data_IF_721906089964
#
_entry.id   IF_721906089964
#
_cell.length_a   1.000
_cell.length_b   1.000
_cell.length_c   1.000
_cell.angle_alpha   90.00
_cell.angle_beta   90.00
_cell.angle_gamma   90.00
#
_symmetry.space_group_name_H-M   'P 1'
#
loop_
_entity.id
_entity.type
_entity.pdbx_description
1 polymer ?
#
# COMPACT_ATOMS: atom_id res chain seq x y z
N UNK A 1 44.02 15.56 -9.57
CA UNK A 1 43.87 16.14 -10.88
C UNK A 1 44.46 15.26 -12.08
N UNK A 2 44.07 15.43 -12.65
CA UNK A 2 44.52 14.75 -14.71
C UNK A 2 46.39 15.33 -14.60
N UNK A 3 46.97 14.10 -14.94
CA UNK A 3 47.15 12.75 -15.21
C UNK A 3 46.54 11.77 -13.78
N UNK A 4 46.81 12.08 -12.47
CA UNK A 4 46.82 11.50 -11.65
C UNK A 4 45.70 10.63 -11.20
N UNK A 5 44.56 11.11 -11.17
CA UNK A 5 43.35 11.25 -11.41
C UNK A 5 42.49 10.45 -12.72
N UNK A 6 42.21 9.34 -12.58
CA UNK A 6 41.83 8.66 -13.62
C UNK A 6 40.64 7.65 -13.96
N UNK A 7 39.44 8.41 -13.28
CA UNK A 7 38.33 7.38 -13.09
C UNK A 7 38.16 6.19 -13.86
N UNK A 8 38.41 6.48 -15.52
CA UNK A 8 38.65 4.89 -16.24
C UNK A 8 39.06 3.70 -15.78
N UNK A 9 39.96 3.55 -15.10
CA UNK A 9 40.69 2.80 -14.69
C UNK A 9 39.98 1.92 -13.52
N UNK A 10 39.14 2.28 -12.75
CA UNK A 10 37.88 1.48 -11.97
C UNK A 10 36.75 1.03 -12.83
N UNK A 11 36.75 1.19 -14.57
CA UNK A 11 35.97 1.09 -15.46
C UNK A 11 36.44 -0.14 -16.41
N UNK A 12 37.87 -0.78 -16.46
CA UNK A 12 38.81 -1.33 -17.29
C UNK A 12 37.73 -2.36 -18.10
N UNK A 13 37.11 -3.28 -16.99
CA UNK A 13 36.28 -4.33 -17.62
C UNK A 13 35.44 -4.90 -16.43
N UNK A 14 34.70 -5.99 -16.56
CA UNK A 14 33.49 -6.12 -15.64
C UNK A 14 33.47 -6.46 -14.22
N UNK A 15 34.75 -7.17 -13.80
CA UNK A 15 35.31 -7.54 -12.37
C UNK A 15 35.78 -6.50 -11.70
N UNK A 16 36.66 -5.39 -12.30
CA UNK A 16 36.32 -4.10 -11.63
C UNK A 16 35.54 -3.43 -11.32
N UNK A 17 34.73 -2.98 -12.25
CA UNK A 17 33.31 -2.67 -12.11
C UNK A 17 32.67 -3.10 -10.98
N UNK A 18 32.63 -4.88 -11.07
CA UNK A 18 31.61 -5.30 -10.17
C UNK A 18 31.91 -4.75 -8.84
N UNK A 19 33.62 -4.85 -8.26
CA UNK A 19 34.36 -5.15 -7.49
C UNK A 19 33.70 -3.85 -6.44
N UNK A 20 34.05 -2.37 -7.53
CA UNK A 20 33.68 -1.00 -7.15
C UNK A 20 31.85 -0.52 -6.88
N UNK A 21 31.10 -1.49 -7.14
CA UNK A 21 30.07 -1.21 -7.82
C UNK A 21 28.99 -0.93 -5.94
N UNK A 22 28.52 0.08 -5.72
CA UNK A 22 27.64 0.73 -5.07
C UNK A 22 26.87 0.16 -4.55
N UNK A 23 25.87 -0.26 -5.45
CA UNK A 23 24.65 -0.55 -5.21
C UNK A 23 24.56 -1.96 -5.81
N UNK A 24 23.43 -2.65 -4.99
CA UNK A 24 23.36 -4.42 -5.64
C UNK A 24 21.50 -4.59 -5.67
N UNK A 25 21.41 -5.47 -5.98
CA UNK A 25 19.93 -5.43 -6.11
C UNK A 25 19.89 -7.10 -5.62
N UNK A 26 18.90 -7.76 -4.70
CA UNK A 26 18.56 -9.10 -4.52
C UNK A 26 16.78 -9.12 -4.39
N UNK A 27 16.51 -10.63 -4.61
CA UNK A 27 14.92 -10.54 -4.63
C UNK A 27 14.33 -9.79 -2.82
N UNK A 28 15.26 -10.27 -1.87
CA UNK A 28 14.91 -9.51 -0.59
C UNK A 28 14.48 -7.84 -0.91
N UNK A 29 14.85 -7.35 -1.51
CA UNK A 29 14.92 -5.93 -1.88
C UNK A 29 13.55 -5.46 -2.56
N UNK A 30 12.66 -6.32 -2.65
CA UNK A 30 11.27 -6.51 -3.48
C UNK A 30 10.00 -6.72 -2.33
N UNK A 31 8.91 -5.95 -2.37
CA UNK A 31 7.96 -6.24 -1.99
C UNK A 31 6.78 -6.22 -2.95
N UNK A 32 6.90 -7.54 -3.00
CA UNK A 32 5.48 -7.60 -4.47
C UNK A 32 3.73 -7.54 -4.17
N UNK A 33 3.39 -6.49 -5.17
CA UNK A 33 1.73 -6.24 -4.68
C UNK A 33 1.10 -7.54 -5.21
N UNK A 34 -0.63 -7.53 -4.34
CA UNK A 34 -1.38 -8.95 -5.19
C UNK A 34 -2.25 -8.07 -4.67
N UNK A 35 -3.05 -8.39 -5.32
CA UNK A 35 -4.68 -8.25 -5.66
C UNK A 35 -5.53 -9.42 -5.95
N UNK A 36 -6.54 -9.42 -4.38
CA UNK A 36 -6.85 -10.37 -3.89
C UNK A 36 -8.50 -10.49 -4.19
N UNK A 37 -9.40 -11.29 -4.63
CA UNK A 37 -10.94 -11.44 -4.82
C UNK A 37 -11.41 -12.09 -4.20
N UNK A 38 -12.97 -12.54 -3.93
CA UNK A 38 -13.57 -13.20 -3.42
C UNK A 38 -13.29 -14.91 -4.57
N UNK A 39 -14.21 -15.89 -4.27
CA UNK A 39 -14.16 -16.69 -4.83
C UNK A 39 -12.78 -18.11 -4.33
N UNK A 40 -12.73 -19.34 -5.47
CA UNK A 40 -12.18 -20.31 -5.34
C UNK A 40 -12.22 -20.94 -6.65
N UNK A 41 -10.42 -20.95 -6.11
CA UNK A 41 -9.52 -20.87 -7.73
C UNK A 41 -10.16 -20.04 -8.92
N UNK A 42 -10.45 -18.87 -8.24
CA UNK A 42 -10.85 -17.75 -8.94
C UNK A 42 -9.57 -17.12 -9.62
N UNK A 43 -9.11 -16.42 -10.84
CA UNK A 43 -7.93 -15.71 -11.23
C UNK A 43 -8.84 -15.00 -12.68
N UNK A 44 -8.24 -13.98 -12.34
CA UNK A 44 -8.67 -13.20 -13.36
C UNK A 44 -7.91 -11.76 -13.84
N UNK A 45 -7.53 -11.85 -15.22
CA UNK A 45 -6.45 -10.61 -15.31
C UNK A 45 -6.86 -9.09 -14.92
N UNK A 46 -6.34 -8.29 -15.01
CA UNK A 46 -6.78 -7.01 -14.53
C UNK A 46 -6.47 -6.17 -16.27
N UNK A 47 -7.51 -5.69 -17.09
CA UNK A 47 -7.27 -5.45 -18.22
C UNK A 47 -6.28 -4.50 -18.68
N UNK A 48 -6.17 -3.38 -17.28
CA UNK A 48 -5.14 -1.97 -17.45
C UNK A 48 -3.73 -2.55 -16.98
N UNK A 49 -3.54 -3.58 -16.57
CA UNK A 49 -2.35 -4.50 -16.03
C UNK A 49 -2.38 -5.72 -17.00
N UNK A 50 -1.51 -5.86 -17.86
CA UNK A 50 -1.66 -7.06 -18.53
C UNK A 50 -0.41 -8.03 -18.10
N UNK A 51 -0.86 -9.51 -17.30
CA UNK A 51 -0.02 -10.38 -16.97
C UNK A 51 0.01 -10.44 -15.28
N UNK A 52 -0.85 -8.97 -14.32
CA UNK A 52 -0.94 -8.98 -13.71
C UNK A 52 -3.00 -9.56 -12.77
N UNK A 53 -3.03 -10.17 -12.06
CA UNK A 53 -4.39 -11.15 -11.71
C UNK A 53 -4.79 -10.76 -10.84
N UNK A 54 -5.93 -10.91 -10.47
CA UNK A 54 -6.93 -11.08 -9.43
C UNK A 54 -6.98 -12.28 -9.01
N UNK A 55 -6.62 -12.69 -7.72
CA UNK A 55 -6.72 -13.99 -7.37
C UNK A 55 -7.69 -14.04 -6.51
N UNK A 56 -8.12 -15.77 -5.90
CA UNK A 56 -8.84 -16.28 -4.71
C UNK A 56 -7.54 -16.58 -3.33
N UNK A 57 -8.28 -16.53 -2.44
CA UNK A 57 -6.84 -16.59 -0.97
C UNK A 57 -6.38 -17.70 -1.98
N UNK A 58 -7.03 -19.15 -2.01
CA UNK A 58 -6.39 -20.10 -2.21
C UNK A 58 -5.11 -19.35 -3.44
N UNK A 59 -5.41 -19.21 -4.18
CA UNK A 59 -4.13 -19.18 -5.21
C UNK A 59 -3.33 -18.21 -5.20
N UNK A 60 -3.47 -16.93 -3.84
CA UNK A 60 -2.84 -16.02 -3.42
C UNK A 60 -1.53 -16.79 -2.82
N UNK A 61 -2.28 -17.80 -2.11
CA UNK A 61 -1.19 -18.49 -0.80
C UNK A 61 -0.35 -19.80 -1.80
N UNK A 62 -1.07 -19.38 -2.77
CA UNK A 62 0.47 -20.53 -3.86
C UNK A 62 1.11 -19.79 -4.10
N UNK A 63 0.69 -18.47 -4.70
CA UNK A 63 1.56 -17.73 -5.54
C UNK A 63 2.63 -16.93 -4.72
N UNK A 64 2.33 -16.83 -3.28
CA UNK A 64 3.27 -16.58 -1.77
C UNK A 64 4.22 -17.38 -1.61
N UNK A 65 3.79 -18.71 -1.80
CA UNK A 65 5.09 -20.10 -1.43
C UNK A 65 6.22 -19.64 -2.55
N UNK A 66 5.25 -19.22 -3.70
CA UNK A 66 6.19 -19.30 -5.15
C UNK A 66 7.09 -18.21 -4.86
N UNK A 67 6.78 -17.25 -4.65
CA UNK A 67 7.49 -15.90 -3.97
C UNK A 67 8.32 -15.82 -3.46
N UNK A 68 8.18 -16.61 -2.24
CA UNK A 68 8.83 -16.86 -1.11
C UNK A 68 10.50 -18.00 -1.63
N UNK A 69 9.98 -18.82 -2.29
CA UNK A 69 10.80 -19.70 -2.86
C UNK A 69 12.11 -18.73 -4.11
N UNK A 70 11.78 -17.99 -4.47
CA UNK A 70 12.55 -16.93 -5.55
C UNK A 70 13.34 -16.11 -4.53
N UNK A 71 12.92 -16.01 -3.57
CA UNK A 71 13.76 -15.01 -2.56
C UNK A 71 12.94 -13.43 -2.31
N UNK A 72 11.94 -13.33 -2.07
CA UNK A 72 10.96 -12.18 -2.15
C UNK A 72 10.56 -12.42 -0.46
N UNK A 73 10.84 -11.54 -0.04
CA UNK A 73 10.14 -11.50 1.78
C UNK A 73 9.30 -11.03 1.89
N UNK A 74 8.35 -10.35 1.13
CA UNK A 74 7.73 -9.12 1.46
C UNK A 74 6.56 -9.09 0.43
N UNK A 75 5.34 -9.02 0.79
CA UNK A 75 4.06 -8.74 0.00
C UNK A 75 2.85 -7.77 0.45
N UNK A 76 2.64 -6.93 -0.36
CA UNK A 76 2.18 -5.74 -0.36
C UNK A 76 0.37 -6.24 -0.76
N UNK A 77 -0.69 -6.21 -0.12
CA UNK A 77 -1.96 -6.95 -0.71
C UNK A 77 -3.29 -5.90 -0.27
N UNK A 78 -3.81 -6.49 -1.30
CA UNK A 78 -5.09 -5.29 -1.58
C UNK A 78 -6.21 -6.49 -2.18
N UNK A 79 -7.58 -5.72 -1.47
CA UNK A 79 -8.83 -6.49 -2.00
C UNK A 79 -9.93 -5.82 -2.58
N UNK A 80 -10.13 -6.35 -3.75
CA UNK A 80 -11.95 -6.33 -4.47
C UNK A 80 -12.87 -6.51 -3.65
N UNK A 81 -13.30 -5.75 -3.12
CA UNK A 81 -14.85 -5.88 -2.15
C UNK A 81 -16.00 -5.92 -3.32
N UNK A 82 -16.77 -6.74 -2.68
CA UNK A 82 -18.08 -7.01 -3.63
C UNK A 82 -19.18 -5.69 -3.22
N UNK A 83 -19.76 -5.21 -4.54
CA UNK A 83 -20.49 -3.74 -3.92
C UNK A 83 -21.12 -3.55 -3.32
N UNK A 84 -22.15 -4.99 -2.98
CA UNK A 84 -23.13 -4.90 -1.65
C UNK A 84 -22.71 -4.73 -0.34
N UNK A 85 -21.42 -4.89 -0.06
CA UNK A 85 -20.55 -4.37 1.35
C UNK A 85 -20.52 -3.75 1.43
N UNK A 86 -20.00 -2.89 0.09
CA UNK A 86 -19.30 -1.51 0.41
C UNK A 86 -20.53 -0.21 0.73
N UNK A 87 -20.15 0.52 2.01
CA UNK A 87 -21.16 1.97 2.46
C UNK A 87 -19.88 2.88 2.57
N UNK A 88 -20.57 4.18 3.11
CA UNK A 88 -20.00 5.35 3.39
C UNK A 88 -18.93 5.19 4.35
N UNK A 89 -19.01 5.00 5.16
CA UNK A 89 -18.21 4.25 6.68
C UNK A 89 -16.94 3.40 6.37
N UNK A 90 -16.99 2.18 5.40
CA UNK A 90 -16.09 1.61 5.02
C UNK A 90 -15.99 0.58 5.97
N UNK A 91 -17.23 0.22 6.56
CA UNK A 91 -17.18 -0.88 8.21
C UNK A 91 -16.46 -1.81 7.22
N UNK A 92 -16.42 -2.71 6.12
CA UNK A 92 -16.27 -3.73 5.94
C UNK A 92 -14.84 -4.58 6.16
N UNK A 93 -13.92 -2.90 6.04
CA UNK A 93 -12.84 -2.79 6.48
C UNK A 93 -11.88 -3.42 7.53
N UNK A 94 -12.96 -3.38 8.46
CA UNK A 94 -12.47 -3.82 9.65
C UNK A 94 -13.49 -4.98 10.11
N UNK A 95 -14.12 -5.51 9.01
CA UNK A 95 -14.71 -6.96 9.77
C UNK A 95 -13.62 -8.13 9.87
N UNK A 96 -13.83 -8.53 11.00
CA UNK A 96 -12.59 -9.85 11.38
C UNK A 96 -12.70 -10.72 10.35
N UNK A 97 -13.92 -11.31 10.25
CA UNK A 97 -14.29 -12.18 8.98
C UNK A 97 -14.23 -11.51 7.32
N UNK A 98 -13.59 -10.48 7.52
CA UNK A 98 -13.84 -9.72 5.93
C UNK A 98 -12.29 -10.60 5.23
N UNK A 99 -12.34 -10.31 3.51
CA UNK A 99 -11.60 -10.59 3.08
C UNK A 99 -10.39 -10.19 3.19
N UNK A 100 -9.79 -9.04 3.39
CA UNK A 100 -8.57 -8.38 4.05
C UNK A 100 -7.90 -9.72 5.05
N UNK A 101 -8.79 -9.60 6.44
CA UNK A 101 -8.64 -10.22 7.83
C UNK A 101 -7.98 -11.86 6.72
N UNK A 102 -9.10 -12.42 6.28
CA UNK A 102 -9.24 -13.86 5.90
C UNK A 102 -7.67 -13.87 5.08
N UNK A 103 -7.41 -13.69 4.26
CA UNK A 103 -6.21 -13.48 3.52
C UNK A 103 -4.90 -13.39 3.87
N UNK A 104 -5.10 -12.67 5.09
CA UNK A 104 -3.63 -12.24 6.24
C UNK A 104 -3.39 -13.70 6.95
N UNK A 105 -4.65 -13.99 7.53
CA UNK A 105 -4.17 -15.56 7.96
C UNK A 105 -4.19 -16.54 7.31
N UNK A 106 -4.58 -16.48 5.89
CA UNK A 106 -4.40 -17.68 5.36
C UNK A 106 -2.83 -17.50 4.93
N UNK A 107 -2.18 -16.80 4.18
CA UNK A 107 -1.16 -16.78 4.18
C UNK A 107 0.19 -16.67 5.26
N UNK A 108 -0.29 -16.23 6.60
CA UNK A 108 0.49 -16.49 7.48
C UNK A 108 0.28 -17.68 8.02
N UNK A 109 -0.50 -18.40 7.93
CA UNK A 109 -0.51 -19.96 8.24
C UNK A 109 0.50 -20.70 7.19
N UNK A 110 0.31 -20.54 5.83
CA UNK A 110 0.90 -21.34 5.28
C UNK A 110 2.69 -20.57 4.94
N UNK A 111 2.80 -19.46 4.74
CA UNK A 111 4.02 -19.52 4.60
C UNK A 111 4.49 -18.27 5.66
N UNK A 112 4.92 -18.51 7.78
CA UNK A 112 4.67 -17.28 8.33
C UNK A 112 6.01 -16.58 8.30
N UNK A 113 6.83 -16.91 7.56
CA UNK A 113 7.76 -15.75 7.45
C UNK A 113 7.93 -15.35 6.47
N UNK A 114 6.87 -15.03 5.50
CA UNK A 114 6.27 -13.89 4.67
C UNK A 114 5.79 -12.63 5.40
N UNK A 115 6.84 -11.51 4.90
CA UNK A 115 5.78 -10.35 5.67
C UNK A 115 4.96 -9.91 5.17
N UNK A 116 3.88 -9.86 5.56
CA UNK A 116 2.46 -9.54 5.18
C UNK A 116 2.14 -8.22 5.56
N UNK A 117 2.09 -6.70 4.64
CA UNK A 117 1.39 -5.24 4.45
C UNK A 117 0.18 -5.79 4.03
N UNK A 118 -0.84 -4.91 4.51
CA UNK A 118 -2.04 -5.31 3.73
C UNK A 118 -2.25 -3.34 3.95
N UNK A 119 -2.99 -3.31 2.65
CA UNK A 119 -3.18 -1.70 2.78
C UNK A 119 -4.40 -1.29 3.79
N UNK A 120 -4.07 -0.03 4.14
CA UNK A 120 -5.15 0.88 5.19
C UNK A 120 -5.71 2.01 4.08
N UNK A 121 -6.62 1.78 3.73
CA UNK A 121 -7.88 2.57 3.23
C UNK A 121 -8.74 2.55 2.56
N UNK A 122 -10.00 3.33 2.81
CA UNK A 122 -11.52 3.12 2.87
C UNK A 122 -11.88 2.85 1.21
N UNK A 123 -11.24 3.23 0.10
CA UNK A 123 -11.62 3.40 -0.82
C UNK A 123 -12.27 2.06 -1.60
N UNK A 124 -11.47 0.58 -1.48
CA UNK A 124 -12.16 -0.60 -2.05
C UNK A 124 -13.17 -0.97 -1.42
N UNK A 125 -13.76 -0.22 0.04
CA UNK A 125 -15.03 -0.26 0.97
C UNK A 125 -16.15 0.75 0.55
N UNK A 126 -15.51 1.48 0.46
CA UNK A 126 -15.93 3.04 -0.07
C UNK A 126 -16.96 2.73 -1.00
N UNK A 127 -18.29 3.35 -1.13
CA UNK A 127 -19.38 3.36 -2.31
C UNK A 127 -18.97 3.90 -3.32
N UNK A 128 -18.12 5.00 -2.83
CA UNK A 128 -17.91 6.75 -3.74
C UNK A 128 -16.33 6.31 -4.52
N UNK A 129 -15.38 5.65 -3.57
CA UNK A 129 -14.36 5.04 -4.28
C UNK A 129 -13.10 5.94 -3.94
N UNK A 130 -13.67 6.84 -2.59
CA UNK A 130 -12.55 7.44 -2.27
C UNK A 130 -12.26 7.22 -0.53
N UNK A 131 -10.78 7.23 -0.38
CA UNK A 131 -10.04 6.66 0.54
C UNK A 131 -10.57 7.08 1.89
N UNK A 132 -11.38 7.64 2.17
CA UNK A 132 -12.11 8.33 3.50
C UNK A 132 -13.63 8.03 3.51
N UNK A 133 -14.32 8.57 4.62
CA UNK A 133 -15.49 8.77 4.84
C UNK A 133 -15.90 10.09 4.05
N UNK A 134 -16.86 9.71 3.33
CA UNK A 134 -17.35 11.52 2.95
C UNK A 134 -18.29 11.91 3.78
N UNK A 135 -18.60 13.31 4.22
CA UNK A 135 -18.85 14.57 4.80
C UNK A 135 -18.90 15.97 4.00
N UNK A 136 -20.62 16.21 4.16
CA UNK A 136 -20.72 17.89 3.67
C UNK A 136 -19.71 18.31 2.02
N UNK A 137 -19.67 16.97 1.14
CA UNK A 137 -19.57 17.11 0.12
C UNK A 137 -17.69 17.11 -0.15
N UNK A 138 -16.88 16.40 1.11
CA UNK A 138 -15.35 16.67 1.24
C UNK A 138 -14.97 14.75 1.94
N UNK A 139 -13.97 14.84 1.86
CA UNK A 139 -13.14 13.58 2.73
C UNK A 139 -13.69 13.61 3.93
N UNK A 140 -14.11 13.47 5.10
CA UNK A 140 -13.73 13.75 6.78
C UNK A 140 -12.68 13.23 7.47
N UNK A 141 -11.44 14.14 7.68
CA UNK A 141 -10.16 13.77 7.41
C UNK A 141 -10.04 12.22 9.39
N UNK A 142 -10.59 13.54 10.26
CA UNK A 142 -11.11 13.09 11.61
C UNK A 142 -11.58 11.31 11.63
N UNK A 143 -12.85 11.62 10.84
CA UNK A 143 -13.75 10.37 10.61
C UNK A 143 -13.24 9.22 9.97
N UNK A 144 -12.51 9.66 8.68
CA UNK A 144 -11.58 8.69 8.39
C UNK A 144 -10.49 7.84 9.16
N UNK A 145 -9.56 8.61 9.70
CA UNK A 145 -8.78 8.32 10.71
C UNK A 145 -8.87 7.31 12.08
N UNK A 146 -9.93 7.66 12.68
CA UNK A 146 -11.17 7.04 13.55
C UNK A 146 -11.18 5.53 13.05
N UNK A 147 -11.59 5.46 11.17
CA UNK A 147 -11.76 4.23 11.24
C UNK A 147 -10.50 3.37 10.66
N UNK A 148 -9.57 4.36 9.76
CA UNK A 148 -8.34 3.35 9.76
C UNK A 148 -7.74 3.12 10.75
N UNK A 149 -7.83 3.72 12.52
CA UNK A 149 -6.97 2.64 13.40
C UNK A 149 -8.23 1.47 13.59
N UNK A 150 -9.17 0.88 13.30
CA UNK A 150 -9.98 0.23 13.62
C UNK A 150 -9.28 -0.97 12.62
N UNK A 151 -8.97 -0.48 11.02
CA UNK A 151 -8.68 -1.40 10.08
C UNK A 151 -7.22 -2.16 10.42
N UNK A 152 -6.42 -1.27 10.75
CA UNK A 152 -5.20 -1.20 11.31
C UNK A 152 -5.33 -2.48 12.46
N UNK A 153 -6.00 -2.32 13.43
CA UNK A 153 -5.98 -2.92 14.41
C UNK A 153 -6.65 -4.28 14.22
N UNK A 154 -7.84 -4.58 13.13
CA UNK A 154 -8.30 -5.85 12.69
C UNK A 154 -7.18 -6.54 11.95
N UNK A 155 -5.90 -5.80 10.79
CA UNK A 155 -5.29 -6.46 10.34
C UNK A 155 -3.77 -6.94 11.40
N UNK A 156 -3.98 -6.03 11.88
CA UNK A 156 -2.31 -6.52 12.83
C UNK A 156 -4.00 -7.97 14.24
N UNK A 157 -4.09 -7.95 14.45
CA UNK A 157 -5.18 -9.00 15.05
C UNK A 157 -5.47 -10.36 13.84
N UNK A 158 -5.42 -10.48 12.45
CA UNK A 158 -5.09 -11.69 11.81
C UNK A 158 -3.82 -11.51 11.28
N UNK A 159 -3.02 -11.17 12.33
CA UNK A 159 -1.60 -11.39 11.87
C UNK A 159 -0.47 -11.05 11.05
N UNK A 160 -1.07 -9.17 10.14
CA UNK A 160 -0.09 -8.87 9.28
C UNK A 160 1.42 -8.47 10.33
N UNK A 161 2.35 -7.68 9.68
CA UNK A 161 3.60 -7.39 10.07
C UNK A 161 3.91 -6.14 9.98
N UNK A 162 3.06 -5.64 9.30
CA UNK A 162 3.05 -3.98 8.83
C UNK A 162 1.34 -3.64 8.36
N UNK A 163 1.21 -2.42 8.95
CA UNK A 163 -0.03 -1.15 8.36
C UNK A 163 0.45 -0.61 7.23
N UNK A 164 0.20 -0.62 5.85
CA UNK A 164 0.03 0.58 5.06
C UNK A 164 -0.88 1.53 4.46
N UNK A 165 -0.61 2.70 5.37
CA UNK A 165 -1.64 3.70 5.22
C UNK A 165 -1.34 4.22 3.84
N UNK A 166 -2.43 4.43 2.93
CA UNK A 166 -2.31 4.71 1.32
C UNK A 166 -3.32 5.94 1.13
N UNK A 167 -4.04 6.56 2.54
CA UNK A 167 -5.01 6.96 2.55
C UNK A 167 -4.72 8.94 2.49
N UNK A 168 -3.54 8.69 3.01
CA UNK A 168 -2.87 10.63 2.73
C UNK A 168 -3.80 11.23 3.49
N UNK A 169 -4.42 10.58 4.58
CA UNK A 169 -5.57 11.60 6.07
C UNK A 169 -4.25 12.56 6.96
N UNK A 170 -4.22 13.41 7.03
CA UNK A 170 -3.77 14.53 8.09
C UNK A 170 -3.46 13.54 9.49
N UNK A 171 -2.20 13.72 9.98
CA UNK A 171 -2.20 12.98 11.36
C UNK A 171 -2.05 11.90 11.35
N UNK A 172 -2.94 10.74 10.26
CA UNK A 172 -3.24 9.47 10.16
C UNK A 172 -2.02 8.28 10.56
N UNK A 173 -0.64 8.38 10.59
CA UNK A 173 0.15 7.89 11.44
C UNK A 173 0.40 7.64 12.74
N UNK A 174 0.33 9.03 13.40
CA UNK A 174 0.49 9.11 14.74
C UNK A 174 -0.95 8.22 15.15
N UNK A 175 -2.33 8.24 14.88
CA UNK A 175 -3.31 7.74 14.84
C UNK A 175 -2.97 6.35 14.78
N UNK A 176 -2.61 6.05 13.97
CA UNK A 176 -2.38 4.37 13.72
C UNK A 176 -1.64 4.23 14.61
N UNK A 177 -0.27 4.13 15.07
CA UNK A 177 0.31 3.89 15.91
C UNK A 177 -0.12 3.71 17.42
N UNK A 178 -0.74 4.89 17.91
CA UNK A 178 -1.00 4.80 18.95
C UNK A 178 -2.23 4.38 19.19
N UNK A 179 -3.19 3.96 17.85
CA UNK A 179 -4.30 2.56 18.31
C UNK A 179 -3.75 1.18 17.90
N UNK A 180 -2.73 1.04 17.18
CA UNK A 180 -2.05 -0.22 17.43
C UNK A 180 -1.41 -0.93 18.53
N UNK A 181 -0.66 0.40 19.70
CA UNK A 181 -0.38 0.13 20.75
C UNK A 181 -0.94 -0.09 21.82
N UNK A 182 -2.26 0.54 22.12
CA UNK A 182 -2.94 1.08 22.85
C UNK A 182 -4.36 -0.61 22.93
N UNK A 183 -4.00 -1.75 21.95
CA UNK A 183 -4.28 -2.56 21.49
C UNK A 183 -3.24 -3.85 21.48
N UNK A 184 -2.30 -3.02 22.16
CA UNK A 184 -0.52 -4.46 22.45
C UNK A 184 -0.01 -4.84 21.12
N UNK A 185 -0.60 -4.17 19.97
CA UNK A 185 0.62 -4.73 18.99
C UNK A 185 1.62 -3.58 18.33
N UNK A 186 2.89 -3.44 19.59
CA UNK A 186 3.96 -2.91 19.63
C UNK A 186 4.97 -3.14 18.58
N UNK A 187 4.80 -4.13 17.95
CA UNK A 187 5.57 -5.14 16.63
C UNK A 187 5.31 -4.91 15.37
N UNK A 188 3.92 -4.26 15.49
CA UNK A 188 3.48 -3.96 13.64
C UNK A 188 3.85 -2.70 13.28
N UNK A 189 4.59 -2.83 12.03
CA UNK A 189 5.19 -1.74 11.93
C UNK A 189 4.28 -0.83 10.72
N UNK A 190 4.71 0.25 10.99
CA UNK A 190 4.18 0.92 9.48
C UNK A 190 4.55 1.45 8.93
N UNK A 191 4.00 1.16 7.30
CA UNK A 191 4.83 1.58 6.01
C UNK A 191 3.76 2.69 5.56
N UNK A 192 4.36 3.99 5.75
CA UNK A 192 3.68 5.03 5.08
C UNK A 192 3.86 5.17 3.56
N UNK A 193 2.67 5.69 2.89
CA UNK A 193 2.73 6.01 1.55
C UNK A 193 2.76 7.56 1.67
N UNK A 194 3.82 8.49 2.17
CA UNK A 194 4.10 9.77 2.56
C UNK A 194 3.82 10.65 1.74
N UNK A 195 4.66 10.00 0.08
CA UNK A 195 4.92 10.97 -1.04
C UNK A 195 3.54 10.51 -2.18
N UNK A 196 2.10 10.26 -2.05
CA UNK A 196 1.20 9.67 -2.64
C UNK A 196 0.81 10.92 -3.45
N UNK A 197 1.13 10.98 -4.94
CA UNK A 197 0.55 11.88 -6.23
C UNK A 197 -0.53 11.61 -6.99
N UNK A 198 -1.57 13.12 -6.79
CA UNK A 198 -2.74 12.58 -8.10
C UNK A 198 -2.01 12.51 -9.32
N UNK A 199 -1.86 11.05 -9.50
CA UNK A 199 -1.10 11.19 -10.88
C UNK A 199 -2.08 10.64 -12.61
N UNK A 200 -2.28 10.70 -12.99
CA UNK A 200 -2.33 9.71 -14.31
C UNK A 200 -2.05 8.24 -14.22
N UNK A 201 -0.90 8.11 -13.71
CA UNK A 201 -0.24 6.59 -13.76
C UNK A 201 -0.80 5.61 -12.32
N UNK A 202 -2.22 6.19 -11.60
CA UNK A 202 -3.09 5.78 -10.98
C UNK A 202 -3.99 4.73 -11.92
N UNK A 203 -4.53 5.24 -12.93
CA UNK A 203 -5.33 4.38 -13.80
C UNK A 203 -5.76 3.17 -13.71
N UNK A 204 -4.53 1.98 -13.92
CA UNK A 204 -4.45 0.79 -14.01
C UNK A 204 -4.74 0.24 -12.45
N UNK A 205 -4.31 0.79 -11.35
CA UNK A 205 -4.35 0.92 -10.01
C UNK A 205 -5.81 0.80 -9.21
N UNK A 206 -6.43 1.92 -9.96
CA UNK A 206 -7.88 1.92 -9.36
C UNK A 206 -9.18 1.20 -10.25
N UNK A 207 -8.24 0.67 -11.94
CA UNK A 207 -9.21 -0.33 -12.11
C UNK A 207 -9.20 -1.91 -11.42
N UNK A 208 -7.89 -1.56 -11.05
CA UNK A 208 -7.45 -3.53 -10.12
C UNK A 208 -8.44 -3.46 -8.67
N UNK A 209 -8.71 -2.54 -8.53
CA UNK A 209 -9.55 -2.36 -7.33
C UNK A 209 -10.95 -1.80 -7.08
N UNK A 210 -11.23 -1.65 -8.43
CA UNK A 210 -12.82 -0.57 -8.73
C UNK A 210 -13.03 0.21 -7.86
N UNK A 211 -11.80 1.01 -7.50
CA UNK A 211 -11.58 2.16 -6.60
C UNK A 211 -11.60 3.83 -6.91
N UNK A 212 -12.19 4.16 -8.66
CA UNK A 212 -12.30 4.95 -9.06
C UNK A 212 -13.24 5.59 -7.93
N UNK A 213 -13.45 6.99 -8.14
CA UNK A 213 -14.30 8.08 -7.62
C UNK A 213 -15.64 7.97 -8.88
N UNK A 214 -16.94 7.64 -7.63
CA UNK A 214 -18.26 7.69 -8.65
C UNK A 214 -19.06 8.86 -8.48
N UNK A 215 -19.84 8.97 -9.64
CA UNK A 215 -20.83 9.77 -9.31
C UNK A 215 -21.76 9.31 -8.36
N UNK A 216 -22.47 10.58 -7.54
CA UNK A 216 -23.42 10.20 -6.36
C UNK A 216 -24.44 10.98 -6.26
N UNK A 217 -25.52 10.78 -5.59
CA UNK A 217 -26.29 11.39 -5.72
C UNK A 217 -26.50 12.41 -4.85
N UNK A 218 -25.07 13.15 -4.02
CA UNK A 218 -24.73 13.57 -2.95
C UNK A 218 -23.57 14.41 -3.04
N UNK A 219 -23.09 15.39 -3.19
CA UNK A 219 -21.93 15.99 -3.02
C UNK A 219 -21.19 15.37 -2.50
N UNK A 220 -19.59 14.82 -4.14
CA UNK A 220 -18.73 13.73 -3.68
C UNK A 220 -17.31 14.72 -4.25
N UNK A 221 -16.19 14.83 -3.46
CA UNK A 221 -15.16 15.69 -5.32
C UNK A 221 -14.66 14.41 -6.03
N UNK A 222 -14.86 15.04 -6.75
CA UNK A 222 -14.58 14.62 -8.70
C UNK A 222 -13.15 13.32 -8.64
N UNK A 223 -12.32 13.72 -8.02
CA UNK A 223 -11.10 13.07 -8.11
C UNK A 223 -10.79 13.06 -6.72
N UNK A 224 -9.20 12.93 -6.63
CA UNK A 224 -8.52 12.32 -5.33
C UNK A 224 -7.50 14.12 -5.02
N UNK A 225 -7.46 14.92 -5.43
CA UNK A 225 -6.77 15.99 -5.38
C UNK A 225 -6.79 17.31 -4.11
N UNK A 226 -7.97 16.78 -3.36
CA UNK A 226 -8.55 17.31 -1.63
C UNK A 226 -7.71 16.55 -1.08
N UNK A 227 -6.83 15.63 -1.59
CA UNK A 227 -6.11 14.84 0.09
C UNK A 227 -4.65 14.06 -0.81
N UNK A 228 -4.76 13.71 -2.07
CA UNK A 228 -3.65 13.50 -2.87
C UNK A 228 -2.54 14.10 -3.19
N UNK A 229 -1.64 14.30 -3.48
CA UNK A 229 -0.61 15.69 -3.72
C UNK A 229 -0.53 15.71 -4.81
N UNK A 230 -0.23 17.24 -5.10
CA UNK A 230 0.02 17.90 -6.63
C UNK A 230 1.63 17.41 -6.76
N UNK A 231 1.73 16.68 -8.27
CA UNK A 231 2.65 15.65 -8.38
C UNK A 231 3.87 17.21 -9.03
N UNK A 232 3.42 18.50 -8.47
CA UNK A 232 4.38 19.87 -9.10
C UNK A 232 4.94 20.30 -7.61
N UNK A 233 4.92 19.75 -6.17
CA UNK A 233 5.17 20.07 -4.93
C UNK A 233 6.13 19.00 -4.72
N UNK A 234 7.59 18.72 -5.19
CA UNK A 234 8.65 18.26 -3.96
C UNK A 234 9.02 18.46 -2.93
N UNK A 235 8.52 19.55 -2.45
CA UNK A 235 8.80 20.12 -1.39
C UNK A 235 8.38 19.64 -0.02
N UNK A 236 6.90 19.87 -0.54
CA UNK A 236 5.35 19.21 0.03
C UNK A 236 5.91 17.69 0.40
N UNK A 237 6.07 16.77 -1.00
CA UNK A 237 6.48 15.73 -0.28
C UNK A 237 7.84 15.42 0.58
N UNK A 238 8.65 16.04 1.22
CA UNK A 238 10.09 15.78 1.65
C UNK A 238 8.82 16.14 2.98
N UNK A 239 8.30 16.88 3.36
CA UNK A 239 7.63 17.25 4.69
C UNK A 239 6.70 16.65 4.94
N UNK A 240 5.76 16.42 4.29
CA UNK A 240 5.22 14.95 3.99
C UNK A 240 5.38 13.31 4.70
N UNK A 241 6.91 13.02 4.02
CA UNK A 241 7.52 11.54 4.55
C UNK A 241 8.39 12.29 5.61
N UNK A 242 8.80 13.57 6.37
CA UNK A 242 9.40 13.92 7.52
C UNK A 242 8.36 13.88 8.65
N UNK A 243 7.04 14.08 8.55
CA UNK A 243 5.72 13.95 9.53
C UNK A 243 5.51 12.83 9.71
N UNK A 244 5.67 12.30 8.94
CA UNK A 244 5.38 10.38 9.06
C UNK A 244 6.47 10.27 9.77
N UNK A 245 7.61 10.30 9.78
CA UNK A 245 8.41 9.85 10.02
C UNK A 245 8.75 9.97 12.04
N UNK A 246 8.20 11.50 11.83
CA UNK A 246 8.05 12.11 13.28
C UNK A 246 6.69 11.54 13.77
N UNK A 247 5.50 11.12 13.26
CA UNK A 247 4.39 10.36 13.88
C UNK A 247 4.45 9.12 14.08
N UNK A 248 5.58 8.23 13.52
CA UNK A 248 6.16 6.85 14.02
C UNK A 248 5.89 5.89 12.87
N UNK A 249 6.29 5.92 11.56
CA UNK A 249 6.25 5.53 10.09
C UNK A 249 7.80 4.69 10.41
N UNK A 250 7.85 3.32 10.15
CA UNK A 250 8.57 2.81 10.18
C UNK A 250 9.67 2.75 8.39
N UNK A 251 8.38 3.31 7.72
CA UNK A 251 9.54 3.38 6.48
C UNK A 251 8.00 4.46 5.96
N UNK A 252 8.72 4.70 4.96
CA UNK A 252 8.16 5.86 3.95
C UNK A 252 8.46 5.52 2.57
N UNK A 253 7.32 5.60 1.43
CA UNK A 253 6.89 5.42 0.30
C UNK A 253 6.56 6.53 -0.69
N UNK A 254 7.64 6.48 -1.68
CA UNK A 254 6.94 7.71 -2.87
C UNK A 254 5.76 6.59 -3.69
N UNK A 255 4.85 7.25 -4.27
CA UNK A 255 3.82 6.70 -5.22
C UNK A 255 2.69 7.51 -6.04
N UNK A 256 2.96 7.78 -7.21
CA UNK A 256 4.15 6.34 -8.36
C UNK A 256 5.60 6.92 -7.71
N UNK A 257 6.27 5.47 -8.00
CA UNK A 257 7.20 5.99 -7.69
C UNK A 257 8.51 5.94 -8.76
N UNK A 258 8.97 5.65 -10.25
CA UNK A 258 9.52 5.99 -10.90
C UNK A 258 9.29 7.34 -11.18
N UNK A 259 8.10 7.93 -11.34
CA UNK A 259 8.47 9.14 -12.25
C UNK A 259 7.94 10.30 -10.71
N UNK A 260 8.55 10.64 -9.70
CA UNK A 260 8.45 11.09 -8.34
C UNK A 260 9.83 10.77 -7.43
N UNK A 261 10.47 10.16 -7.65
CA UNK A 261 11.58 9.85 -7.17
C UNK A 261 12.80 11.47 -6.56
N UNK A 262 12.22 12.25 -7.46
CA UNK A 262 13.66 13.49 -7.30
C UNK A 262 13.18 14.16 -5.74
#
# INVERSE_FOLDING_TARGET
MFPLHRGRRLRVNESIRSLVRETTLSPSDFMFPMFIAEGENYKSEISSMPGIFRRSIDLTVEEVKELFALGIRAVNIYVKVDESLKDNTGKEAWNDNGLMQRAIRAIKAACPEMIVMPDVALDPYSIYGHDGIIEKGDVANDATNDALVKMAVSHAKAGADFVAPSDMMDGRVLRLRQGLDAAGFHNVGIMSYSAKYASAFYGPFRDALDSAPKDADVEVPKDKKTYQMDYANRIEAVKEALWDVEEGADMVMVKPGIAYLD
#
